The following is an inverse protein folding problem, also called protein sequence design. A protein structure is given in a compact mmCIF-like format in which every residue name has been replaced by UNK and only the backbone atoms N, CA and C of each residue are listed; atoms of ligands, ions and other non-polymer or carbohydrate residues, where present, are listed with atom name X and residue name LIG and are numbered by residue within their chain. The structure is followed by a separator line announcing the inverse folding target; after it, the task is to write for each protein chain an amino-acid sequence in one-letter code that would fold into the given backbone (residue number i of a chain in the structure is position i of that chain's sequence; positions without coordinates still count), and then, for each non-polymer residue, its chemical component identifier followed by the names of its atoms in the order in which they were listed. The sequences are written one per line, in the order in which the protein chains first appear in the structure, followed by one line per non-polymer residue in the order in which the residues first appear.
data_IF_054705969601
#
_entry.id   IF_054705969601
#
_cell.length_a   1.000
_cell.length_b   1.000
_cell.length_c   1.000
_cell.angle_alpha   90.00
_cell.angle_beta   90.00
_cell.angle_gamma   90.00
#
_symmetry.space_group_name_H-M   'P 1'
#
loop_
_entity.id
_entity.type
_entity.pdbx_description
1 polymer ?
#
# COMPACT_ATOMS: atom_id res chain seq x y z
N UNK A 1 1.74 -18.10 5.59
CA UNK A 1 0.79 -17.19 5.97
C UNK A 1 0.57 -16.11 4.90
N UNK A 2 1.38 -15.05 4.66
CA UNK A 2 1.66 -13.71 3.81
C UNK A 2 1.26 -14.54 2.25
N UNK A 3 1.54 -15.48 1.95
CA UNK A 3 1.34 -15.93 0.20
C UNK A 3 -0.42 -16.39 0.32
N UNK A 4 -0.70 -16.99 1.26
CA UNK A 4 -2.77 -17.57 1.09
C UNK A 4 -3.36 -15.72 1.25
N UNK A 5 -2.99 -15.34 3.03
CA UNK A 5 -4.08 -13.62 2.60
C UNK A 5 -3.69 -13.03 1.37
N UNK A 6 -2.35 -12.94 0.65
CA UNK A 6 -1.91 -11.89 -0.60
C UNK A 6 -3.12 -12.71 -1.21
N UNK A 7 -2.89 -14.15 -1.56
CA UNK A 7 -3.90 -14.09 -2.36
C UNK A 7 -5.49 -14.59 -2.64
N UNK A 8 -5.91 -14.70 -1.68
CA UNK A 8 -7.56 -14.11 -1.35
C UNK A 8 -7.84 -12.80 -1.47
N UNK A 9 -6.62 -11.49 -1.07
CA UNK A 9 -7.04 -10.63 -1.19
C UNK A 9 -6.86 -10.26 -2.48
N UNK A 10 -6.15 -11.08 -3.56
CA UNK A 10 -6.50 -10.73 -5.41
C UNK A 10 -7.68 -11.43 -5.48
N UNK A 11 -8.23 -12.40 -5.06
CA UNK A 11 -9.25 -13.28 -5.42
C UNK A 11 -10.44 -12.06 -5.02
N UNK A 12 -10.94 -11.77 -3.73
CA UNK A 12 -11.94 -11.16 -3.12
C UNK A 12 -11.79 -9.76 -3.09
N UNK A 13 -11.34 -8.94 -3.30
CA UNK A 13 -10.56 -7.35 -3.50
C UNK A 13 -9.89 -6.85 -4.64
N UNK A 14 -9.38 -7.89 -5.12
CA UNK A 14 -8.29 -7.55 -6.51
C UNK A 14 -7.27 -6.53 -5.62
N UNK A 15 -6.54 -6.58 -4.12
CA UNK A 15 -6.11 -5.96 -3.86
C UNK A 15 -4.67 -6.68 -2.94
N UNK A 16 -3.54 -6.67 -4.07
CA UNK A 16 -2.19 -7.64 -3.70
C UNK A 16 -1.93 -7.14 -2.01
N UNK A 17 -2.08 -6.04 -2.06
CA UNK A 17 -1.05 -5.40 -0.73
C UNK A 17 -1.68 -5.08 0.37
N UNK A 18 -3.00 -5.47 -0.18
CA UNK A 18 -3.94 -5.53 1.76
C UNK A 18 -3.61 -6.02 3.07
N UNK A 19 -2.71 -7.29 2.91
CA UNK A 19 -2.49 -7.68 3.71
C UNK A 19 -1.15 -7.36 4.18
N UNK A 20 -0.22 -6.55 3.44
CA UNK A 20 0.90 -6.13 4.05
C UNK A 20 1.04 -4.45 4.31
N UNK A 21 -0.59 -3.58 4.21
CA UNK A 21 -1.27 -2.96 4.71
C UNK A 21 -1.66 -2.94 6.48
N UNK A 22 -2.41 -4.07 6.16
CA UNK A 22 -2.45 -4.37 7.68
C UNK A 22 -1.58 -4.99 8.86
N UNK A 23 -0.45 -5.60 8.08
CA UNK A 23 0.82 -5.71 9.02
C UNK A 23 1.24 -4.58 9.25
N UNK A 24 1.61 -3.23 8.49
CA UNK A 24 2.23 -2.65 8.30
C UNK A 24 1.46 -1.28 9.67
N UNK A 25 0.75 -0.98 9.10
CA UNK A 25 -0.38 -0.28 10.44
C UNK A 25 -0.42 -0.89 11.73
N UNK A 26 -0.60 -2.48 11.64
CA UNK A 26 -0.61 -2.85 12.93
C UNK A 26 1.05 -3.37 13.61
N UNK A 27 2.12 -2.99 13.15
CA UNK A 27 3.37 -3.54 13.66
C UNK A 27 4.21 -1.96 14.31
N UNK A 28 4.27 -1.29 14.12
CA UNK A 28 4.69 -0.53 14.45
C UNK A 28 4.05 0.13 15.77
N UNK A 29 2.88 0.84 15.95
CA UNK A 29 2.27 0.72 17.50
C UNK A 29 2.81 -0.09 18.33
N UNK A 30 2.61 -1.18 17.97
CA UNK A 30 3.03 -3.05 18.86
C UNK A 30 4.24 -2.48 19.15
N UNK A 31 4.62 -2.63 18.49
CA UNK A 31 6.52 -2.25 18.70
C UNK A 31 6.99 -1.50 19.60
N UNK A 32 6.30 -0.12 19.22
CA UNK A 32 6.04 1.15 20.16
C UNK A 32 5.87 0.49 21.19
N UNK A 33 5.10 0.15 21.35
CA UNK A 33 4.15 -0.51 22.88
C UNK A 33 5.09 -1.11 23.72
N UNK A 34 5.43 -2.15 23.12
CA UNK A 34 6.10 -2.92 23.52
C UNK A 34 7.54 -2.27 24.01
N UNK A 35 8.21 -1.70 23.44
CA UNK A 35 9.66 -1.37 23.54
C UNK A 35 9.65 0.21 24.74
N UNK A 36 8.39 0.40 24.99
CA UNK A 36 7.87 1.79 25.60
C UNK A 36 8.40 3.17 24.78
N UNK A 37 8.75 2.96 23.49
CA UNK A 37 8.59 4.06 22.49
C UNK A 37 7.62 5.12 22.53
N UNK A 38 7.68 6.30 22.83
CA UNK A 38 6.62 7.13 23.21
C UNK A 38 5.50 7.42 21.26
N UNK A 39 6.96 7.35 20.17
CA UNK A 39 6.57 8.21 19.17
C UNK A 39 6.73 7.39 18.09
N UNK A 40 5.98 6.69 16.75
CA UNK A 40 5.79 6.70 15.50
C UNK A 40 6.22 7.47 14.76
N UNK A 41 6.74 7.81 14.22
CA UNK A 41 6.75 8.53 12.42
C UNK A 41 6.68 7.69 10.76
N UNK A 42 5.22 7.45 10.84
CA UNK A 42 5.51 7.01 9.12
C UNK A 42 6.11 8.23 8.47
N UNK A 43 6.78 7.50 7.64
CA UNK A 43 7.22 8.67 6.47
C UNK A 43 6.62 8.98 5.34
N UNK A 44 5.50 8.92 5.18
CA UNK A 44 4.54 9.36 4.19
C UNK A 44 3.83 10.72 4.71
N UNK A 45 3.38 11.46 3.69
CA UNK A 45 1.97 12.06 4.13
C UNK A 45 0.51 11.62 3.79
N UNK A 46 0.02 11.43 4.24
CA UNK A 46 -1.21 10.58 4.70
C UNK A 46 -2.60 11.29 3.45
N UNK A 47 -2.19 11.88 3.32
CA UNK A 47 -3.30 13.35 2.39
C UNK A 47 -2.66 12.50 0.68
N UNK A 48 -1.57 12.30 0.87
CA UNK A 48 -1.17 12.12 -1.07
C UNK A 48 -1.82 10.53 -1.17
N UNK A 49 -2.43 9.74 -0.19
CA UNK A 49 -3.16 8.46 -0.51
C UNK A 49 -4.55 7.92 -0.76
N UNK A 50 -5.44 9.18 -1.01
CA UNK A 50 -6.61 9.90 -1.14
C UNK A 50 -7.32 9.73 -0.36
N UNK A 51 -6.99 9.42 1.24
CA UNK A 51 -8.22 9.12 2.31
C UNK A 51 -8.73 10.52 1.90
N UNK A 52 -10.26 10.63 3.21
CA UNK A 52 -10.70 11.65 3.54
C UNK A 52 -9.86 13.00 4.09
N UNK A 53 -10.25 14.31 3.76
CA UNK A 53 -9.41 15.53 4.09
C UNK A 53 -9.39 15.58 5.69
N UNK A 54 -10.83 15.74 6.00
CA UNK A 54 -11.25 15.43 7.42
C UNK A 54 -9.97 14.25 8.37
N UNK A 55 -9.39 13.03 8.10
CA UNK A 55 -8.84 12.27 8.44
C UNK A 55 -7.30 12.68 8.30
N UNK A 56 -7.24 13.73 7.48
CA UNK A 56 -5.65 13.83 6.71
C UNK A 56 -5.40 15.12 7.70
N UNK A 57 -6.16 16.17 8.28
CA UNK A 57 -5.98 17.14 8.87
C UNK A 57 -4.91 17.63 10.20
N UNK A 58 -4.77 16.74 10.55
CA UNK A 58 -3.40 16.68 11.87
C UNK A 58 -2.32 15.83 11.24
N UNK A 59 -1.18 16.23 11.98
CA UNK A 59 -0.30 15.44 12.07
C UNK A 59 -0.34 14.10 13.21
N UNK A 60 -0.91 14.22 13.77
CA UNK A 60 -1.30 13.04 15.49
C UNK A 60 -1.95 12.21 14.74
N UNK A 61 -2.32 10.86 14.53
CA UNK A 61 -3.64 10.13 13.57
C UNK A 61 -4.14 9.69 14.75
N UNK A 62 -5.55 9.91 14.46
CA UNK A 62 -6.50 8.87 15.36
C UNK A 62 -5.89 7.44 15.88
N UNK A 63 -6.38 6.97 17.00
CA UNK A 63 -5.80 5.81 17.21
C UNK A 63 -6.67 4.53 17.12
N UNK A 64 -7.80 5.27 16.20
CA UNK A 64 -9.57 4.33 15.65
C UNK A 64 -8.25 3.70 14.59
N UNK A 65 -7.76 4.24 13.86
CA UNK A 65 -6.70 4.25 12.51
C UNK A 65 -5.79 2.46 12.79
N UNK A 66 -5.22 2.20 13.99
CA UNK A 66 -4.24 1.63 14.07
C UNK A 66 -4.59 0.77 15.22
N UNK A 67 -5.72 0.56 15.76
CA UNK A 67 -6.44 -0.28 17.10
C UNK A 67 -7.86 -0.70 16.64
N UNK A 68 -7.95 -2.11 17.34
CA UNK A 68 -9.27 -2.88 17.00
C UNK A 68 -9.35 -3.65 18.31
N UNK A 69 -10.66 -3.53 18.89
CA UNK A 69 -11.23 -4.42 20.35
C UNK A 69 -11.86 -5.93 19.66
N UNK A 70 -12.55 -6.00 18.62
CA UNK A 70 -13.35 -6.45 18.19
C UNK A 70 -12.75 -7.25 17.38
N UNK A 71 -12.43 -8.76 17.39
CA UNK A 71 -11.91 -9.67 16.44
C UNK A 71 -12.71 -10.09 15.55
N UNK A 72 -14.32 -9.81 15.40
CA UNK A 72 -15.23 -10.29 14.31
C UNK A 72 -15.35 -8.95 12.81
N UNK A 73 -14.61 -8.23 13.48
CA UNK A 73 -14.45 -6.79 12.45
C UNK A 73 -12.94 -7.15 11.93
N UNK A 74 -12.39 -8.02 11.98
CA UNK A 74 -11.31 -7.74 11.29
C UNK A 74 -11.49 -9.03 10.23
N UNK A 75 -10.45 -8.28 8.65
CA UNK A 75 -10.51 -8.93 7.70
C UNK A 75 -9.09 -8.58 7.00
N UNK A 76 -8.82 -10.24 6.70
CA UNK A 76 -7.74 -10.45 6.12
C UNK A 76 -7.79 -11.28 4.33
N UNK A 77 -7.33 -10.63 3.62
CA UNK A 77 -8.25 -10.86 2.09
C UNK A 77 -9.20 -10.94 1.77
N UNK A 78 -9.87 -9.96 2.46
CA UNK A 78 -11.63 -10.21 2.42
C UNK A 78 -11.75 -11.29 3.23
N UNK A 79 -11.70 -12.24 4.24
CA UNK A 79 -12.26 -13.00 5.09
C UNK A 79 -11.85 -13.32 6.11
N UNK A 80 -13.19 -13.07 7.07
CA UNK A 80 -12.93 -13.09 8.34
C UNK A 80 -11.65 -13.83 9.31
N UNK A 81 -11.24 -13.75 10.47
CA UNK A 81 -10.71 -14.08 11.38
C UNK A 81 -11.08 -16.10 11.22
N UNK A 82 -12.20 -15.68 11.89
CA UNK A 82 -12.71 -16.99 12.23
C UNK A 82 -12.82 -18.48 10.67
N UNK A 83 -12.85 -17.44 9.50
CA UNK A 83 -13.06 -18.42 8.79
C UNK A 83 -11.46 -18.63 7.66
N UNK A 84 -10.71 -18.10 8.25
CA UNK A 84 -9.26 -18.15 8.01
C UNK A 84 -8.86 -19.51 9.13
N UNK A 85 -9.20 -19.71 9.87
CA UNK A 85 -9.01 -20.72 11.12
C UNK A 85 -9.74 -21.96 10.46
N UNK A 86 -11.12 -21.76 10.24
CA UNK A 86 -11.96 -22.94 10.07
C UNK A 86 -11.66 -23.49 8.68
N UNK A 87 -11.26 -23.07 7.69
CA UNK A 87 -11.43 -23.57 6.36
C UNK A 87 -10.04 -23.10 5.75
N UNK A 88 -9.23 -22.76 6.41
CA UNK A 88 -7.66 -23.06 5.87
C UNK A 88 -7.11 -23.22 7.08
N UNK A 89 -7.55 -23.18 8.09
CA UNK A 89 -6.27 -24.25 9.09
C UNK A 89 -5.28 -23.09 9.18
N UNK A 90 -5.43 -21.81 9.64
CA UNK A 90 -4.90 -20.46 10.07
C UNK A 90 -4.64 -20.82 11.83
N UNK A 91 -3.69 -20.11 11.94
CA UNK A 91 -3.26 -20.58 14.03
C UNK A 91 -3.49 -18.78 13.82
N UNK A 92 -4.04 -18.86 15.02
CA UNK A 92 -3.73 -17.36 15.74
C UNK A 92 -2.44 -16.90 16.00
N UNK A 93 -1.83 -17.62 16.27
CA UNK A 93 -0.38 -16.73 16.19
C UNK A 93 0.20 -16.80 14.64
N UNK A 94 -0.12 -16.88 13.35
CA UNK A 94 0.15 -16.83 12.60
C UNK A 94 -0.75 -15.61 11.79
N UNK A 95 -1.82 -15.08 12.67
CA UNK A 95 -2.56 -13.67 12.50
C UNK A 95 -1.78 -12.86 13.41
N UNK A 96 -1.51 -13.01 14.26
CA UNK A 96 -1.12 -11.92 15.03
C UNK A 96 -0.14 -10.60 14.77
N UNK A 97 0.60 -10.58 13.61
CA UNK A 97 1.44 -9.13 12.72
C UNK A 97 0.49 -8.74 11.73
N UNK A 98 -0.64 -8.76 11.70
CA UNK A 98 -1.91 -8.07 11.13
C UNK A 98 -2.52 -7.80 11.90
N UNK A 99 -3.09 -8.02 12.96
CA UNK A 99 -4.30 -7.44 13.99
C UNK A 99 -3.79 -6.54 14.64
N UNK A 100 -4.67 -5.49 14.78
CA UNK A 100 -4.45 -4.26 15.13
C UNK A 100 -4.17 -4.30 16.53
N UNK A 101 -3.47 -3.24 17.60
CA UNK A 101 -3.44 -3.51 18.81
C UNK A 101 -4.80 -3.11 19.69
N UNK A 102 -4.85 -3.28 20.86
CA UNK A 102 -5.94 -2.83 21.74
C UNK A 102 -5.85 -1.36 22.13
N UNK A 103 -6.84 -0.72 21.97
CA UNK A 103 -7.02 0.81 21.72
C UNK A 103 -6.44 1.23 23.15
N UNK A 104 -6.41 0.20 24.49
CA UNK A 104 -6.33 0.29 25.99
C UNK A 104 -4.48 0.53 25.99
N UNK A 105 -4.17 -0.33 25.64
CA UNK A 105 -2.93 -0.54 25.56
C UNK A 105 -2.35 0.11 24.82
N UNK A 106 -2.13 0.79 23.98
CA UNK A 106 -1.97 2.10 22.94
C UNK A 106 -1.68 3.64 24.12
N UNK A 107 -2.78 3.51 24.37
CA UNK A 107 -3.31 4.07 25.70
C UNK A 107 -2.40 4.41 26.75
N UNK A 108 -2.19 3.83 27.32
CA UNK A 108 -1.50 3.20 28.82
C UNK A 108 -0.53 3.13 28.31
N UNK A 109 0.03 3.13 27.38
CA UNK A 109 1.77 3.44 26.65
C UNK A 109 1.86 4.82 26.29
N UNK A 110 0.94 5.56 26.55
CA UNK A 110 0.88 6.81 25.66
C UNK A 110 1.93 7.03 24.35
N UNK A 111 1.86 5.90 23.21
CA UNK A 111 2.03 5.97 22.13
C UNK A 111 1.57 7.14 21.15
N UNK A 112 2.13 7.82 20.48
CA UNK A 112 1.42 8.52 19.49
C UNK A 112 1.81 7.97 18.31
N UNK A 113 0.85 8.53 17.06
CA UNK A 113 1.87 8.17 15.60
C UNK A 113 1.49 9.45 14.72
N UNK A 114 2.56 9.47 14.40
CA UNK A 114 2.46 10.94 13.32
C UNK A 114 2.73 10.48 12.06
N UNK A 115 2.30 11.83 11.13
CA UNK A 115 3.20 11.47 9.73
C UNK A 115 4.14 12.17 9.61
N UNK A 116 5.45 12.30 8.82
CA UNK A 116 6.11 13.22 8.77
C UNK A 116 6.04 14.13 7.49
N UNK A 117 5.47 13.68 7.13
CA UNK A 117 4.56 14.71 5.46
C UNK A 117 3.70 15.90 6.12
N UNK A 118 3.77 15.79 7.47
CA UNK A 118 3.09 17.06 7.53
C UNK A 118 4.15 17.91 8.84
N UNK A 119 5.40 17.58 8.83
CA UNK A 119 7.25 18.36 9.42
C UNK A 119 7.76 18.68 8.03
N UNK A 120 7.31 17.87 6.79
CA UNK A 120 8.50 18.07 6.42
C UNK A 120 7.82 17.94 4.71
N UNK A 121 8.32 18.86 4.28
CA UNK A 121 7.37 18.95 2.74
C UNK A 121 7.65 17.61 1.72
N UNK A 122 6.41 16.57 1.42
CA UNK A 122 6.64 15.30 0.90
C UNK A 122 6.67 15.74 -0.68
N UNK A 123 8.16 14.94 -1.39
CA UNK A 123 8.37 16.02 -2.27
C UNK A 123 9.85 14.81 -2.29
N UNK A 124 9.09 13.50 -3.55
CA UNK A 124 9.87 12.41 -3.98
C UNK A 124 10.82 12.61 -4.69
N UNK A 125 10.73 12.97 -5.86
CA UNK A 125 12.21 13.32 -6.35
C UNK A 125 13.30 14.03 -5.65
N UNK A 126 12.80 14.77 -4.69
CA UNK A 126 13.98 15.68 -3.83
C UNK A 126 14.46 14.83 -3.16
N UNK A 127 13.34 13.76 -2.49
CA UNK A 127 14.01 12.99 -1.40
C UNK A 127 14.76 11.44 -1.89
N UNK A 128 13.87 11.66 -3.48
CA UNK A 128 15.47 10.73 -4.20
C UNK A 128 16.80 11.21 -4.31
N UNK A 129 17.37 12.37 -5.07
CA UNK A 129 18.38 13.04 -5.02
C UNK A 129 19.17 13.32 -3.57
N UNK A 130 18.17 13.64 -2.79
CA UNK A 130 18.76 13.48 -1.16
C UNK A 130 19.71 12.10 -0.64
N UNK A 131 18.80 11.21 -1.08
CA UNK A 131 19.10 9.73 -0.76
C UNK A 131 20.39 9.16 -1.61
N UNK A 132 20.44 9.80 -2.68
CA UNK A 132 22.06 9.08 -3.89
C UNK A 132 22.97 9.96 -3.63
N UNK A 133 22.56 11.30 -2.93
CA UNK A 133 23.87 11.94 -2.66
C UNK A 133 24.57 11.71 -1.31
N UNK A 134 23.61 11.50 -0.02
CA UNK A 134 24.04 11.29 1.03
C UNK A 134 23.27 9.99 1.84
N UNK A 135 23.21 8.89 1.17
CA UNK A 135 22.69 7.74 1.24
C UNK A 135 23.29 6.71 0.39
N UNK A 136 23.81 6.89 -0.88
CA UNK A 136 24.20 6.19 -1.74
C UNK A 136 23.14 5.19 -2.20
N UNK A 137 22.00 5.47 -2.75
CA UNK A 137 20.91 4.90 -3.22
C UNK A 137 21.04 5.32 -4.42
N UNK A 138 20.88 3.39 -5.31
CA UNK A 138 20.64 3.56 -6.72
C UNK A 138 19.51 3.09 -6.94
N UNK A 139 18.93 4.35 -8.24
CA UNK A 139 18.03 4.07 -9.15
C UNK A 139 18.00 2.43 -9.63
N UNK A 140 16.58 1.91 -9.94
CA UNK A 140 16.99 0.69 -10.96
C UNK A 140 17.49 1.18 -12.48
N UNK A 141 17.93 0.74 -13.13
CA UNK A 141 18.48 0.27 -14.19
C UNK A 141 17.71 0.77 -15.52
N UNK A 142 16.19 0.25 -15.13
CA UNK A 142 15.04 0.85 -16.03
C UNK A 142 13.92 1.54 -14.96
N UNK A 143 12.75 1.22 -16.04
CA UNK A 143 11.55 2.13 -15.36
C UNK A 143 11.35 1.25 -14.25
N UNK A 144 9.89 1.38 -13.92
CA UNK A 144 9.54 0.55 -13.14
C UNK A 144 7.60 0.70 -13.65
N UNK A 145 7.15 -0.83 -14.12
CA UNK A 145 6.07 -0.92 -14.93
C UNK A 145 5.23 -0.32 -14.92
N UNK A 146 4.18 0.68 -15.62
CA UNK A 146 3.78 1.75 -15.19
C UNK A 146 3.59 3.18 -15.01
N UNK A 147 4.94 3.31 -15.09
CA UNK A 147 5.07 4.70 -14.82
C UNK A 147 6.70 5.10 -15.35
N UNK A 148 6.89 6.32 -15.41
CA UNK A 148 7.96 6.80 -16.01
C UNK A 148 9.23 7.17 -14.91
N UNK A 149 9.22 6.60 -13.78
CA UNK A 149 10.34 6.83 -12.87
C UNK A 149 11.32 5.26 -12.89
N UNK A 150 11.97 6.07 -12.00
CA UNK A 150 13.47 4.46 -12.22
C UNK A 150 13.52 4.40 -10.74
N UNK A 151 13.30 4.52 -9.00
CA UNK A 151 12.92 5.28 -8.02
C UNK A 151 12.05 4.46 -7.14
N UNK A 152 11.13 4.74 -8.03
CA UNK A 152 9.58 4.24 -7.33
C UNK A 152 9.48 2.53 -7.09
N UNK A 153 9.14 2.04 -6.46
CA UNK A 153 8.46 0.54 -6.29
C UNK A 153 9.84 -0.54 -6.58
N UNK A 154 10.65 -0.14 -6.58
CA UNK A 154 12.07 -1.05 -6.68
C UNK A 154 12.56 -2.01 -5.63
N UNK A 155 11.57 -2.27 -4.34
CA UNK A 155 12.10 -2.33 -2.89
C UNK A 155 10.97 -4.13 -2.97
N UNK A 156 9.80 -4.17 -4.26
CA UNK A 156 8.85 -5.04 -4.07
C UNK A 156 8.29 -5.21 -5.12
N UNK A 157 8.43 -6.80 -5.76
CA UNK A 157 7.96 -7.06 -6.94
C UNK A 157 6.13 -7.54 -7.47
N UNK A 158 5.73 -7.28 -6.30
CA UNK A 158 4.18 -6.80 -5.88
C UNK A 158 3.81 -5.78 -6.19
N UNK A 159 4.47 -4.34 -5.60
CA UNK A 159 3.53 -3.48 -6.11
C UNK A 159 3.89 -2.77 -7.50
N UNK A 160 3.88 -3.26 -8.50
CA UNK A 160 3.16 -3.52 -10.20
C UNK A 160 2.07 -3.52 -10.22
N UNK A 161 1.64 -4.62 -9.57
CA UNK A 161 0.33 -5.22 -9.31
C UNK A 161 -0.69 -4.52 -8.72
N UNK A 162 -0.05 -3.76 -7.73
CA UNK A 162 -1.16 -3.28 -6.94
C UNK A 162 -1.44 -1.82 -7.48
N UNK A 163 -0.61 -1.07 -8.48
CA UNK A 163 -0.85 -0.03 -9.35
C UNK A 163 -1.74 -0.40 -10.20
N UNK A 164 -1.31 -1.66 -10.99
CA UNK A 164 -2.53 -2.46 -12.18
C UNK A 164 -4.19 -2.92 -11.55
N UNK A 165 -3.74 -2.96 -10.59
CA UNK A 165 -5.09 -3.45 -9.83
C UNK A 165 -6.02 -2.16 -9.41
N UNK A 166 -5.12 -1.42 -9.33
CA UNK A 166 -6.20 -0.04 -8.60
C UNK A 166 -6.24 0.63 -9.99
N UNK A 167 -5.39 0.62 -10.92
CA UNK A 167 -6.00 1.08 -12.06
C UNK A 167 -7.36 0.32 -12.62
N UNK A 168 -7.32 -1.22 -12.76
CA UNK A 168 -8.63 -1.55 -13.34
C UNK A 168 -9.92 -1.21 -12.96
N UNK A 169 -9.89 -0.99 -11.27
CA UNK A 169 -10.82 -0.62 -10.30
C UNK A 169 -11.44 0.59 -10.64
N UNK A 170 -10.22 1.29 -10.89
CA UNK A 170 -10.57 2.78 -10.58
C UNK A 170 -10.07 3.69 -11.55
N UNK A 171 -9.22 3.55 -12.20
CA UNK A 171 -8.81 4.09 -13.23
C UNK A 171 -7.67 4.80 -12.99
N UNK A 172 -7.23 5.03 -12.25
CA UNK A 172 -6.08 5.76 -11.41
C UNK A 172 -4.73 4.54 -11.16
N UNK A 173 -3.82 4.91 -12.25
CA UNK A 173 -2.34 4.02 -12.28
C UNK A 173 -1.56 4.70 -11.21
N UNK A 174 -0.21 4.22 -11.58
CA UNK A 174 1.03 4.51 -11.29
C UNK A 174 1.15 5.82 -11.79
N UNK A 175 1.05 6.16 -13.08
CA UNK A 175 1.85 7.41 -13.56
C UNK A 175 0.62 8.77 -13.05
N UNK A 176 -0.42 8.10 -13.19
CA UNK A 176 -1.67 9.39 -12.39
C UNK A 176 -0.84 9.68 -11.25
N UNK A 177 -0.69 8.84 -10.08
CA UNK A 177 -0.12 9.27 -8.66
C UNK A 177 1.13 10.12 -9.08
N UNK A 178 2.17 9.61 -9.49
CA UNK A 178 4.01 10.32 -9.63
C UNK A 178 3.40 11.85 -10.63
N UNK A 179 2.58 11.39 -11.89
CA UNK A 179 2.45 13.00 -12.22
C UNK A 179 1.46 13.64 -11.49
N UNK A 180 0.62 13.28 -10.88
CA UNK A 180 -0.13 14.19 -9.54
C UNK A 180 1.55 14.67 -8.68
N UNK A 181 1.55 14.06 -8.33
CA UNK A 181 2.96 14.97 -6.73
C UNK A 181 3.75 15.99 -7.66
N UNK A 182 3.95 15.45 -9.00
CA UNK A 182 5.28 16.21 -9.59
C UNK A 182 4.27 17.37 -10.19
N UNK A 183 3.26 17.47 -10.66
CA UNK A 183 2.06 18.99 -10.74
C UNK A 183 2.25 19.55 -9.22
N UNK A 184 1.65 19.38 -8.31
CA UNK A 184 1.83 19.78 -7.62
C UNK A 184 2.93 20.47 -6.83
N UNK A 185 4.26 19.68 -6.74
CA UNK A 185 5.49 20.23 -6.49
C UNK A 185 5.78 21.18 -7.98
N UNK A 186 5.50 21.37 -8.78
CA UNK A 186 5.80 22.20 -9.86
C UNK A 186 7.44 21.82 -10.86
N UNK A 187 7.52 20.31 -10.55
CA UNK A 187 8.38 20.05 -11.52
C UNK A 187 7.23 19.93 -13.25
N UNK A 188 6.59 19.70 -13.56
CA UNK A 188 6.06 19.44 -14.59
C UNK A 188 4.74 20.21 -15.01
N UNK A 189 4.19 20.72 -15.56
CA UNK A 189 3.01 21.01 -16.25
C UNK A 189 1.89 19.94 -16.41
N UNK A 190 0.74 20.59 -16.45
CA UNK A 190 -0.51 19.79 -16.53
C UNK A 190 -0.57 18.59 -18.33
N UNK A 191 -0.02 19.47 -19.04
CA UNK A 191 0.01 18.97 -19.99
C UNK A 191 1.25 17.77 -20.29
N UNK A 192 2.33 17.98 -19.95
CA UNK A 192 3.07 16.61 -19.65
C UNK A 192 2.80 16.06 -18.68
N UNK A 193 2.39 16.37 -17.65
CA UNK A 193 1.68 15.09 -16.50
C UNK A 193 0.17 14.07 -17.43
N UNK A 194 -0.37 14.53 -17.93
CA UNK A 194 -1.28 13.91 -19.43
C UNK A 194 -0.75 13.29 -20.22
N UNK A 195 0.09 13.80 -20.90
CA UNK A 195 1.13 12.92 -21.71
C UNK A 195 1.88 11.59 -21.28
N UNK A 196 2.25 11.60 -19.87
CA UNK A 196 3.07 10.65 -19.44
C UNK A 196 2.39 10.26 -18.93
N UNK A 197 0.81 10.28 -18.29
CA UNK A 197 -0.25 9.41 -17.46
C UNK A 197 -1.29 8.29 -19.08
N UNK A 198 -1.46 9.41 -20.31
CA UNK A 198 -1.81 8.35 -21.08
C UNK A 198 -0.39 7.48 -21.64
N UNK A 199 0.53 7.39 -21.56
CA UNK A 199 2.00 6.76 -21.90
C UNK A 199 2.30 5.16 -21.23
N UNK A 200 1.60 5.55 -19.99
CA UNK A 200 2.39 4.78 -19.23
C UNK A 200 1.26 3.77 -18.68
N UNK A 201 -0.10 4.78 -17.84
CA UNK A 201 -1.00 4.12 -17.16
C UNK A 201 -1.60 3.04 -17.65
N UNK A 202 -1.88 2.27 -17.27
CA UNK A 202 -2.64 0.61 -17.16
C UNK A 202 -1.67 0.06 -17.91
N UNK A 203 -0.25 0.09 -17.81
CA UNK A 203 0.87 -0.99 -18.81
C UNK A 203 0.86 -2.34 -17.31
N UNK A 204 1.13 -3.28 -18.44
CA UNK A 204 0.49 -4.87 -17.62
C UNK A 204 2.14 -5.01 -17.13
N UNK A 205 1.91 -5.69 -15.86
CA UNK A 205 2.82 -5.57 -14.94
C UNK A 205 3.84 -7.04 -15.37
N UNK A 206 4.15 -7.12 -16.74
CA UNK A 206 4.80 -8.51 -17.44
C UNK A 206 6.00 -8.80 -16.49
N UNK A 207 6.66 -8.17 -16.22
CA UNK A 207 8.11 -8.05 -15.57
C UNK A 207 8.43 -9.47 -14.54
N UNK A 208 7.31 -9.05 -13.96
CA UNK A 208 7.33 -10.29 -12.36
C UNK A 208 5.89 -11.16 -12.42
N UNK A 209 5.12 -11.00 -13.79
CA UNK A 209 3.93 -11.90 -13.74
C UNK A 209 4.07 -13.12 -13.81
N UNK A 210 4.80 -14.14 -13.96
CA UNK A 210 5.00 -15.90 -14.04
C UNK A 210 5.10 -16.22 -12.19
N UNK A 211 6.03 -15.01 -11.82
CA UNK A 211 6.60 -15.57 -10.70
C UNK A 211 5.85 -14.83 -9.66
N UNK A 212 4.70 -13.66 -9.58
CA UNK A 212 3.14 -13.41 -8.75
C UNK A 212 2.56 -14.58 -8.91
N UNK A 213 2.31 -15.10 -10.31
CA UNK A 213 1.02 -16.25 -10.74
C UNK A 213 1.78 -17.46 -9.78
N UNK A 214 2.81 -17.87 -9.74
CA UNK A 214 3.31 -19.07 -8.83
C UNK A 214 3.52 -18.46 -7.23
N UNK A 215 3.57 -17.21 -6.91
CA UNK A 215 3.95 -16.65 -5.41
C UNK A 215 1.95 -16.91 -4.92
N UNK A 216 1.14 -16.50 -5.98
CA UNK A 216 -0.16 -16.62 -5.90
C UNK A 216 -1.00 -18.15 -5.31
N UNK A 217 -0.43 -18.93 -6.69
CA UNK A 217 -0.72 -20.23 -6.36
C UNK A 217 -1.96 -19.99 -7.28
N UNK A 218 -2.10 -19.20 -8.30
CA UNK A 218 -2.87 -18.75 -9.41
C UNK A 218 -2.58 -19.35 -10.85
N UNK A 219 -3.53 -19.57 -11.73
CA UNK A 219 -3.51 -19.72 -13.53
C UNK A 219 -3.62 -17.84 -13.84
N UNK A 220 -2.62 -18.58 -14.49
CA UNK A 220 -2.62 -16.55 -15.45
C UNK A 220 -4.12 -16.33 -16.04
N UNK A 221 -4.89 -17.54 -16.50
CA UNK A 221 -6.67 -17.01 -16.76
C UNK A 221 -7.26 -17.00 -15.81
N UNK A 222 -7.15 -17.11 -15.00
CA UNK A 222 -7.75 -16.68 -13.45
C UNK A 222 -7.27 -15.56 -13.36
N UNK A 223 -6.43 -15.01 -13.19
CA UNK A 223 -6.25 -13.27 -12.94
C UNK A 223 -6.50 -12.56 -14.49
N UNK A 224 -6.40 -12.84 -15.31
CA UNK A 224 -7.55 -12.05 -16.64
C UNK A 224 -9.00 -12.24 -15.90
N UNK A 225 -9.41 -13.37 -15.41
CA UNK A 225 -10.82 -13.26 -15.44
C UNK A 225 -10.97 -12.42 -14.13
N UNK A 226 -10.16 -12.51 -13.11
CA UNK A 226 -10.29 -11.00 -12.03
C UNK A 226 -10.54 -9.82 -12.46
N UNK A 227 -9.75 -9.07 -13.46
CA UNK A 227 -9.30 -7.68 -13.81
C UNK A 227 -10.27 -7.91 -14.83
N UNK A 228 -11.42 -8.97 -15.03
CA UNK A 228 -12.40 -8.56 -16.00
C UNK A 228 -14.06 -8.32 -14.77
N UNK A 229 -13.84 -9.46 -13.87
CA UNK A 229 -14.39 -9.23 -12.76
C UNK A 229 -14.88 -7.87 -11.60
N UNK A 230 -13.73 -7.20 -11.59
CA UNK A 230 -13.62 -5.98 -11.14
C UNK A 230 -12.88 -4.63 -11.80
N UNK A 231 -13.60 -5.66 -13.10
CA UNK A 231 -13.30 -3.74 -13.66
C UNK A 231 -14.64 -3.01 -13.59
N UNK A 232 -14.10 -1.80 -13.28
CA UNK A 232 -15.26 -0.92 -12.79
C UNK A 232 -16.16 -0.36 -14.28
N UNK A 233 -17.30 -1.00 -14.53
CA UNK A 233 -17.98 -0.68 -15.94
C UNK A 233 -18.40 0.69 -15.73
N UNK A 234 -18.22 1.54 -15.24
CA UNK A 234 -18.47 3.21 -15.72
C UNK A 234 -17.05 3.59 -15.78
N UNK A 235 -15.87 3.07 -16.04
CA UNK A 235 -14.99 3.69 -16.35
C UNK A 235 -14.41 2.93 -17.79
N UNK A 236 -14.84 2.02 -18.26
CA UNK A 236 -14.16 0.87 -19.27
C UNK A 236 -15.62 0.32 -19.58
#
# INVERSE_FOLDING_TARGET
ILRLITRLAVENLFHPFQPFRCGHKALEPKMAALFNIPLVFYGENESEYGNPVQDTQSSERDWTYFTGDDPSKIYLGGVSLDALQRHFGVQPVDLEPYLPINPQTLSDKGVEVHYLGYYLPWHPQGAYYYAVENGGFQASPERTPGTYSKYNSIDDKIDDFHYYTTYIKFGIGRATSDASQEIRNKHIDRTEGKALVQKFDGEFPDKYFSEIMEFLEMDEQRFHDLCDEFRSPHLW
#
